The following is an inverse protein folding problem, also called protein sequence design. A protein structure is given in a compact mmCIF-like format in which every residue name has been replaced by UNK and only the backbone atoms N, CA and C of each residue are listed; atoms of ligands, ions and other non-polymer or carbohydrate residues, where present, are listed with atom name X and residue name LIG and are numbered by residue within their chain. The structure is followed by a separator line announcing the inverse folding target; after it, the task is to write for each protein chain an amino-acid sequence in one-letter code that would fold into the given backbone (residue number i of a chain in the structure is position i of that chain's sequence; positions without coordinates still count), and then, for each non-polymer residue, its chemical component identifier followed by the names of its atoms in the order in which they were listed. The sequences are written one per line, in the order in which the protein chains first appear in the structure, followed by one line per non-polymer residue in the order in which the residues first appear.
data_IF_192266974724
#
_entry.id   IF_192266974724
#
_cell.length_a   1.000
_cell.length_b   1.000
_cell.length_c   1.000
_cell.angle_alpha   90.00
_cell.angle_beta   90.00
_cell.angle_gamma   90.00
#
_symmetry.space_group_name_H-M   'P 1'
#
loop_
_entity.id
_entity.type
_entity.pdbx_description
1 polymer ?
#
# COMPACT_ATOMS: atom_id res chain seq x y z
N UNK A 1 13.15 2.96 2.77
CA UNK A 1 12.13 4.26 2.75
C UNK A 1 10.63 4.10 2.15
N UNK A 2 9.47 4.58 3.02
CA UNK A 2 8.23 3.66 2.32
C UNK A 2 7.69 5.07 1.40
N UNK A 3 6.85 4.42 0.51
CA UNK A 3 6.40 4.67 -0.38
C UNK A 3 4.90 4.33 -0.18
N UNK A 4 4.17 5.97 -0.20
CA UNK A 4 2.49 5.73 0.66
C UNK A 4 1.99 6.11 -0.47
N UNK A 5 0.83 5.12 -1.33
CA UNK A 5 0.17 5.67 -2.99
C UNK A 5 -1.38 5.66 -2.11
N UNK A 6 -1.41 7.11 -1.78
CA UNK A 6 -2.92 7.43 -1.58
C UNK A 6 -3.54 8.24 -2.85
N UNK A 7 -5.12 8.18 -2.32
CA UNK A 7 -6.21 8.84 -2.86
C UNK A 7 -6.78 9.89 -1.99
N UNK A 8 -7.02 11.05 -2.03
CA UNK A 8 -8.68 11.72 -0.86
C UNK A 8 -10.08 10.73 -0.96
N UNK A 9 -10.34 11.17 0.43
CA UNK A 9 -11.62 10.51 0.66
C UNK A 9 -11.40 9.10 0.93
N UNK A 10 -10.01 8.22 0.80
CA UNK A 10 -10.54 7.09 1.25
C UNK A 10 -9.77 6.94 2.88
N UNK A 11 -10.89 5.85 3.07
CA UNK A 11 -10.51 5.63 5.02
C UNK A 11 -9.63 4.96 4.95
N UNK A 12 -9.21 3.86 4.00
CA UNK A 12 -7.64 2.82 4.88
C UNK A 12 -6.45 3.69 4.59
N UNK A 13 -7.04 4.58 3.62
CA UNK A 13 -5.17 5.87 3.21
C UNK A 13 -5.34 6.35 4.58
N UNK A 14 -6.39 7.03 5.00
CA UNK A 14 -6.56 7.98 5.86
C UNK A 14 -6.04 6.94 7.21
N UNK A 15 -6.29 5.81 7.56
CA UNK A 15 -5.77 5.11 9.07
C UNK A 15 -4.14 4.80 8.78
N UNK A 16 -3.96 4.17 7.45
CA UNK A 16 -2.35 4.15 7.37
C UNK A 16 -1.62 5.22 7.43
N UNK A 17 -1.68 6.23 7.08
CA UNK A 17 -0.77 7.78 7.05
C UNK A 17 -1.18 7.87 8.77
N UNK A 18 -2.59 8.02 9.61
CA UNK A 18 -2.19 7.85 10.86
C UNK A 18 -1.29 7.11 11.70
N UNK A 19 -1.76 5.63 11.06
CA UNK A 19 -0.97 4.75 11.35
C UNK A 19 0.90 5.42 11.57
N UNK A 20 1.30 5.19 10.54
CA UNK A 20 2.61 5.35 10.04
C UNK A 20 3.21 6.57 11.20
N UNK A 21 2.30 7.57 11.43
CA UNK A 21 2.72 8.99 12.00
C UNK A 21 3.01 8.82 13.87
N UNK A 22 1.38 7.97 13.94
CA UNK A 22 1.71 7.52 15.48
C UNK A 22 2.92 6.47 15.72
N UNK A 23 3.46 5.70 14.87
CA UNK A 23 4.77 4.94 15.17
C UNK A 23 6.12 5.61 14.60
N UNK A 24 5.91 6.88 14.19
CA UNK A 24 7.36 7.77 13.87
C UNK A 24 7.74 7.00 13.06
N UNK A 25 7.16 6.14 11.58
CA UNK A 25 7.73 5.87 10.60
C UNK A 25 7.28 6.83 9.67
N UNK A 26 8.72 7.55 8.75
CA UNK A 26 8.42 8.24 7.93
C UNK A 26 8.01 7.70 6.66
N UNK A 27 7.26 7.94 5.72
CA UNK A 27 6.95 7.85 4.32
C UNK A 27 6.53 9.32 3.34
N UNK A 28 6.88 8.46 2.29
CA UNK A 28 6.58 9.42 1.35
C UNK A 28 5.35 9.20 0.46
N UNK A 29 4.54 10.36 0.68
CA UNK A 29 3.00 10.09 0.03
C UNK A 29 2.94 10.42 -1.54
N UNK A 30 2.34 9.59 -1.75
CA UNK A 30 2.04 10.05 -3.42
C UNK A 30 0.78 10.35 -3.63
N UNK A 31 0.07 11.18 -3.78
CA UNK A 31 -1.28 11.25 -3.99
C UNK A 31 -1.55 10.76 -5.74
N UNK A 32 -2.04 9.69 -5.84
CA UNK A 32 -2.58 9.08 -7.44
C UNK A 32 -3.49 9.95 -8.20
N UNK A 33 -4.31 11.02 -7.37
CA UNK A 33 -5.16 11.53 -8.21
C UNK A 33 -4.67 13.16 -9.01
N UNK A 34 -3.44 13.48 -8.18
CA UNK A 34 -3.33 14.59 -8.93
C UNK A 34 -1.44 14.53 -9.07
N UNK A 35 -0.77 13.00 -8.69
CA UNK A 35 0.51 12.36 -9.38
C UNK A 35 0.02 11.60 -9.62
N UNK A 36 0.06 11.18 -11.40
CA UNK A 36 -0.29 9.48 -11.81
C UNK A 36 0.99 8.86 -11.22
N UNK A 37 0.75 7.87 -11.45
CA UNK A 37 1.73 6.66 -11.03
C UNK A 37 2.65 6.91 -12.54
N UNK A 38 4.08 6.20 -11.94
CA UNK A 38 4.87 6.24 -13.03
C UNK A 38 5.03 4.91 -13.32
N UNK A 39 5.13 4.53 -14.72
CA UNK A 39 5.73 3.40 -15.31
C UNK A 39 6.61 2.31 -14.91
N UNK A 40 7.67 2.75 -14.22
CA UNK A 40 9.01 2.70 -13.08
C UNK A 40 8.14 2.23 -11.50
N UNK A 41 7.31 2.83 -10.42
CA UNK A 41 6.46 2.43 -9.66
C UNK A 41 6.01 1.73 -9.63
N UNK A 42 4.58 1.76 -11.27
CA UNK A 42 4.19 0.41 -10.95
C UNK A 42 4.60 -0.93 -11.25
N UNK A 43 5.82 -0.92 -12.34
CA UNK A 43 6.45 -2.06 -11.92
C UNK A 43 7.24 -2.51 -10.97
N UNK A 44 7.55 -1.66 -9.93
CA UNK A 44 7.91 -1.98 -8.58
C UNK A 44 7.01 -2.41 -8.01
N UNK A 45 5.55 -2.21 -8.07
CA UNK A 45 4.29 -2.61 -7.39
C UNK A 45 4.50 -4.30 -7.78
N UNK A 46 4.16 -4.37 -9.03
CA UNK A 46 3.81 -5.51 -9.87
C UNK A 46 4.69 -6.86 -9.40
N UNK A 47 6.05 -6.39 -9.32
CA UNK A 47 7.46 -7.09 -9.08
C UNK A 47 7.15 -7.76 -7.25
N UNK A 48 5.91 -6.79 -6.60
CA UNK A 48 5.60 -7.62 -5.47
C UNK A 48 4.52 -8.14 -5.37
N UNK A 49 3.98 -8.23 -6.48
CA UNK A 49 2.41 -8.91 -6.11
C UNK A 49 2.46 -10.61 -6.14
N UNK A 50 1.51 -11.11 -5.62
CA UNK A 50 1.76 -12.42 -5.70
C UNK A 50 0.69 -12.86 -6.95
N UNK A 51 -0.19 -12.13 -7.19
CA UNK A 51 -1.40 -13.10 -8.76
C UNK A 51 -1.23 -11.55 -9.22
N UNK A 52 0.04 -10.85 -9.51
CA UNK A 52 -0.19 -10.10 -10.39
C UNK A 52 -1.23 -8.75 -10.60
N UNK A 53 -1.83 -8.60 -11.67
CA UNK A 53 -2.91 -7.21 -11.39
C UNK A 53 -3.75 -7.42 -11.01
N UNK A 54 -4.23 -8.79 -10.74
CA UNK A 54 -5.08 -8.79 -9.59
C UNK A 54 -5.51 -8.24 -8.18
N UNK A 55 -3.99 -8.34 -7.50
CA UNK A 55 -3.96 -7.76 -6.25
C UNK A 55 -4.07 -6.22 -6.31
N UNK A 56 -3.85 -5.71 -7.32
CA UNK A 56 -3.22 -4.04 -7.44
C UNK A 56 -4.89 -3.35 -7.92
N UNK A 57 -5.44 -4.17 -8.54
CA UNK A 57 -7.11 -3.98 -9.49
C UNK A 57 -7.91 -3.92 -8.48
N UNK A 58 -8.79 -3.05 -8.38
CA UNK A 58 -10.12 -2.80 -7.92
C UNK A 58 -11.39 -3.12 -8.67
N UNK A 59 -11.16 -4.43 -9.01
CA UNK A 59 -12.05 -4.77 -10.27
C UNK A 59 -13.74 -4.92 -9.90
N UNK A 60 -13.95 -4.64 -8.16
CA UNK A 60 -15.17 -4.30 -7.67
C UNK A 60 -15.79 -2.81 -7.74
N UNK A 61 -14.74 -1.79 -8.28
CA UNK A 61 -15.15 -0.75 -8.69
C UNK A 61 -16.13 -0.48 -9.71
N UNK A 62 -17.01 0.43 -9.88
CA UNK A 62 -17.65 1.27 -11.05
C UNK A 62 -17.17 1.40 -11.97
N UNK A 63 -15.57 2.11 -12.16
CA UNK A 63 -14.99 2.58 -13.21
C UNK A 63 -14.47 0.49 -13.87
N UNK A 64 -13.68 -0.05 -13.32
CA UNK A 64 -13.47 -1.23 -13.70
C UNK A 64 -14.97 -1.82 -14.34
N UNK A 65 -16.34 -1.74 -13.38
CA UNK A 65 -17.12 -2.40 -14.16
C UNK A 65 -17.79 -1.71 -15.87
N UNK A 66 -17.24 -0.66 -15.94
CA UNK A 66 -17.82 0.48 -16.80
C UNK A 66 -16.99 0.27 -18.25
N UNK A 67 -15.78 0.03 -18.21
CA UNK A 67 -14.49 -0.20 -18.85
C UNK A 67 -15.01 -1.43 -19.75
N UNK A 68 -15.68 -2.55 -19.44
CA UNK A 68 -16.11 -3.68 -19.81
C UNK A 68 -14.50 -3.88 -20.49
N UNK A 69 -13.43 -4.03 -19.64
CA UNK A 69 -11.99 -4.14 -20.16
C UNK A 69 -12.00 -5.89 -19.46
N UNK A 70 -10.86 -6.56 -20.46
CA UNK A 70 -10.24 -7.69 -20.06
C UNK A 70 -8.90 -7.75 -19.29
N UNK A 71 -8.40 -7.59 -18.15
CA UNK A 71 -7.02 -7.04 -17.59
C UNK A 71 -5.97 -8.50 -18.59
N UNK A 72 -6.53 -9.17 -18.32
CA UNK A 72 -5.55 -10.20 -18.48
C UNK A 72 -5.07 -9.97 -20.13
N UNK A 73 -5.84 -9.73 -20.97
CA UNK A 73 -5.75 -9.44 -22.53
C UNK A 73 -4.46 -8.09 -22.73
N UNK A 74 -4.62 -7.25 -21.69
CA UNK A 74 -3.87 -6.16 -21.93
C UNK A 74 -1.81 -5.92 -21.54
N UNK A 75 -1.21 -5.49 -22.52
CA UNK A 75 -0.32 -5.55 -22.00
C UNK A 75 0.49 -4.50 -20.89
N UNK A 76 1.63 -4.65 -20.48
CA UNK A 76 2.01 -3.97 -19.64
C UNK A 76 1.63 -2.46 -19.78
N UNK A 77 2.20 -1.73 -20.75
CA UNK A 77 2.09 -0.37 -21.65
C UNK A 77 0.74 -0.34 -21.54
N UNK A 78 0.23 -0.96 -21.99
CA UNK A 78 -1.58 -0.67 -21.69
C UNK A 78 -2.39 -0.81 -20.65
N UNK A 79 -2.11 -1.50 -19.65
CA UNK A 79 -2.62 -1.06 -18.26
C UNK A 79 -1.69 0.00 -17.76
N UNK A 80 -0.82 0.28 -18.22
CA UNK A 80 -0.09 1.26 -16.96
C UNK A 80 -0.74 2.75 -17.84
N UNK A 81 -1.00 2.99 -19.15
CA UNK A 81 -2.24 4.01 -19.79
C UNK A 81 -3.43 3.78 -18.83
N UNK A 82 -3.99 2.72 -18.85
CA UNK A 82 -5.37 2.41 -18.27
C UNK A 82 -5.40 3.00 -16.94
N UNK A 83 -4.23 2.87 -15.86
CA UNK A 83 -4.39 3.24 -14.74
C UNK A 83 -4.25 4.70 -14.39
N UNK A 84 -3.21 5.20 -15.72
CA UNK A 84 -2.77 6.49 -15.62
C UNK A 84 -4.57 7.52 -15.99
N UNK A 85 -4.56 6.97 -16.85
CA UNK A 85 -6.09 7.70 -17.47
C UNK A 85 -7.52 7.36 -16.10
N UNK A 86 -7.06 6.15 -15.18
CA UNK A 86 -8.42 5.96 -14.41
C UNK A 86 -7.67 5.15 -12.65
N UNK A 87 -6.83 6.55 -12.82
CA UNK A 87 -6.01 6.12 -10.99
C UNK A 87 -6.90 5.34 -10.05
N UNK A 88 -8.40 5.93 -9.84
CA UNK A 88 -9.34 4.91 -9.24
C UNK A 88 -9.05 3.63 -9.43
N UNK A 89 -8.88 2.76 -10.62
CA UNK A 89 -8.74 1.40 -10.51
C UNK A 89 -7.87 1.21 -9.76
N UNK A 90 -7.00 1.01 -9.05
CA UNK A 90 -5.84 0.96 -8.28
C UNK A 90 -6.76 1.06 -6.97
N UNK A 91 -6.61 -0.23 -6.70
CA UNK A 91 -6.58 -0.02 -4.75
C UNK A 91 -5.91 0.42 -4.08
N UNK A 92 -5.90 0.90 -2.99
CA UNK A 92 -5.91 2.06 -2.10
C UNK A 92 -6.03 1.26 -0.60
N UNK A 93 -4.65 2.02 0.51
CA UNK A 93 -3.57 2.61 0.09
C UNK A 93 -2.49 1.41 -0.41
N UNK A 94 -1.76 1.25 -1.26
CA UNK A 94 -0.20 0.61 -1.40
C UNK A 94 0.85 1.42 -0.42
N UNK A 95 1.53 0.35 0.01
CA UNK A 95 2.58 0.73 1.02
C UNK A 95 3.66 -0.37 0.50
N UNK A 96 4.56 0.10 0.26
CA UNK A 96 5.59 -0.34 -0.18
C UNK A 96 7.10 0.27 -0.06
N UNK A 97 8.00 -0.71 0.36
CA UNK A 97 9.72 -0.22 1.09
C UNK A 97 10.56 -1.19 -0.03
N UNK A 98 11.52 -1.27 -0.17
CA UNK A 98 12.34 -1.85 -0.87
C UNK A 98 11.89 -3.70 -0.60
N UNK A 99 11.83 -3.97 0.50
CA UNK A 99 11.50 -5.03 0.68
C UNK A 99 9.84 -6.16 0.97
N UNK A 100 8.85 -5.09 1.42
CA UNK A 100 8.00 -5.32 1.35
C UNK A 100 6.95 -4.45 0.45
N UNK A 101 5.45 -4.66 0.53
CA UNK A 101 4.39 -4.10 0.18
C UNK A 101 3.16 -4.92 0.89
N UNK A 102 2.15 -4.61 0.78
CA UNK A 102 0.71 -4.15 1.16
C UNK A 102 -0.05 -3.23 0.73
N UNK A 103 -1.20 -4.01 0.31
CA UNK A 103 -2.56 -3.20 -0.43
C UNK A 103 -3.69 -3.27 0.84
N UNK A 104 -4.12 -1.95 0.69
CA UNK A 104 -5.13 -2.04 1.45
C UNK A 104 -4.39 -1.57 2.77
N UNK A 105 -5.65 -1.04 3.92
CA UNK A 105 -4.95 -0.97 5.76
C UNK A 105 -5.40 -2.56 6.38
N UNK A 106 -4.14 -2.91 7.32
CA UNK A 106 -4.69 -3.84 8.37
C UNK A 106 -3.59 -3.91 8.81
N UNK A 107 -4.14 -3.22 10.09
CA UNK A 107 -3.59 -3.18 11.40
C UNK A 107 -2.19 -3.90 12.17
N UNK A 108 -2.86 -5.56 11.78
CA UNK A 108 -1.51 -6.20 12.18
C UNK A 108 -0.49 -6.16 11.27
N UNK A 109 -0.80 -6.10 9.59
CA UNK A 109 0.10 -6.58 8.69
C UNK A 109 1.15 -4.80 8.79
N UNK A 110 0.32 -4.26 8.83
CA UNK A 110 1.31 -3.07 8.80
C UNK A 110 2.44 -2.70 9.91
N UNK A 111 2.50 -3.37 10.35
CA UNK A 111 3.68 -3.89 11.61
C UNK A 111 4.56 -3.87 10.79
N UNK A 112 4.70 -4.64 9.96
CA UNK A 112 5.77 -5.37 9.43
C UNK A 112 7.06 -4.46 8.39
N UNK A 113 6.46 -2.91 8.42
CA UNK A 113 6.93 -1.21 8.59
C UNK A 113 7.83 -0.91 9.10
N UNK A 114 7.82 -1.54 10.32
CA UNK A 114 8.23 -1.34 11.48
C UNK A 114 10.06 -1.63 11.70
N UNK A 115 10.59 -0.56 12.24
CA UNK A 115 12.09 -0.20 12.09
C UNK A 115 12.51 -1.92 13.08
N UNK A 116 13.33 -2.56 13.13
CA UNK A 116 13.80 -3.33 13.90
C UNK A 116 14.24 -3.04 14.78
N UNK A 117 14.37 -1.94 15.63
CA UNK A 117 14.57 -1.60 17.13
C UNK A 117 13.17 -1.07 17.78
N UNK A 118 11.89 -1.11 16.76
CA UNK A 118 10.75 -1.45 17.16
C UNK A 118 10.27 -2.76 18.08
N UNK A 119 10.39 -3.44 17.27
CA UNK A 119 10.65 -5.12 17.64
C UNK A 119 11.12 -5.59 19.13
N UNK A 120 12.52 -4.74 19.29
CA UNK A 120 13.81 -4.42 20.57
C UNK A 120 12.96 -4.19 21.80
N UNK A 121 12.49 -2.66 21.45
CA UNK A 121 11.75 -2.41 22.27
C UNK A 121 10.44 -2.60 23.08
N UNK A 122 9.30 -3.27 22.40
CA UNK A 122 8.31 -4.38 22.40
C UNK A 122 8.78 -5.24 23.33
N UNK A 123 9.90 -5.93 23.10
CA UNK A 123 10.41 -7.73 24.11
C UNK A 123 10.36 -6.85 25.59
N UNK A 124 11.31 -5.52 24.89
CA UNK A 124 12.12 -5.26 26.40
C UNK A 124 11.29 -4.57 27.31
N UNK A 125 10.17 -3.99 26.79
CA UNK A 125 8.76 -3.48 27.39
C UNK A 125 8.06 -4.76 28.14
N UNK A 126 7.70 -5.67 27.36
CA UNK A 126 7.11 -6.78 27.20
C UNK A 126 7.42 -7.99 28.63
N UNK A 127 9.07 -8.00 29.02
CA UNK A 127 9.81 -8.41 29.71
C UNK A 127 9.55 -7.58 31.06
N UNK A 128 10.16 -6.33 30.93
CA UNK A 128 10.11 -5.36 32.39
C UNK A 128 8.14 -5.51 33.06
N UNK A 129 7.13 -5.69 32.25
CA UNK A 129 5.80 -5.52 32.76
C UNK A 129 5.65 -7.15 33.52
N UNK A 130 6.62 -8.46 32.80
CA UNK A 130 6.40 -9.12 33.46
C UNK A 130 6.83 -9.50 34.74
N UNK A 131 8.32 -9.09 35.07
CA UNK A 131 8.75 -8.95 36.05
C UNK A 131 8.33 -8.16 36.73
N UNK A 132 7.14 -6.87 36.96
CA UNK A 132 6.52 -6.26 37.74
C UNK A 132 4.98 -6.48 38.23
N UNK A 133 4.96 -8.08 37.55
CA UNK A 133 3.26 -8.74 37.67
C UNK A 133 3.87 -9.80 39.21
N UNK A 134 5.11 -10.09 38.93
CA UNK A 134 6.00 -10.93 39.79
C UNK A 134 6.25 -10.53 41.43
#
# INVERSE_FOLDING_TARGET
MIDLYISPSCTSCRKAKAWLAAHDVESREHNIMTQPITPEDLKAILSKTENGTEDIISTRSKVFQKLNIDIDELTLNELIELISEHPSLLRRPIIIDDKKMQIGFNEDEIRAFLPREYRRAEMRDAQFRAELVD
#
